data_IF_180174330868
#
_entry.id   IF_180174330868
#
_cell.length_a   1.000
_cell.length_b   1.000
_cell.length_c   1.000
_cell.angle_alpha   90.00
_cell.angle_beta   90.00
_cell.angle_gamma   90.00
#
_symmetry.space_group_name_H-M   'P 1'
#
loop_
_entity.id
_entity.type
_entity.pdbx_description
1 polymer ?
#
# COMPACT_ATOMS: atom_id res chain seq x y z
N UNK A 1 -14.80 5.55 -25.12
CA UNK A 1 -13.80 4.94 -24.92
C UNK A 1 -13.07 4.77 -23.37
N UNK A 2 -13.55 5.23 -21.64
CA UNK A 2 -12.76 5.63 -20.97
C UNK A 2 -11.58 4.68 -20.59
N UNK A 3 -10.14 5.36 -20.67
CA UNK A 3 -9.55 5.01 -20.19
C UNK A 3 -9.51 4.76 -18.36
N UNK A 4 -9.45 3.48 -17.90
CA UNK A 4 -9.87 3.18 -16.84
C UNK A 4 -8.21 2.93 -16.16
N UNK A 5 -8.22 3.51 -14.84
CA UNK A 5 -7.12 4.23 -14.46
C UNK A 5 -6.68 2.89 -13.73
N UNK A 6 -5.42 1.84 -13.98
CA UNK A 6 -5.43 0.53 -12.94
C UNK A 6 -5.19 1.03 -11.58
N UNK A 7 -6.34 0.33 -10.84
CA UNK A 7 -6.42 0.31 -9.31
C UNK A 7 -5.01 0.10 -8.61
N UNK A 8 -5.21 1.85 -7.99
CA UNK A 8 -4.13 2.07 -7.27
C UNK A 8 -3.87 0.83 -6.26
N UNK A 9 -2.51 0.23 -5.73
CA UNK A 9 -2.51 -0.78 -4.52
C UNK A 9 -2.69 0.13 -3.54
N UNK A 10 -3.73 -0.53 -2.38
CA UNK A 10 -3.94 -0.27 -1.32
C UNK A 10 -2.99 -0.33 -0.41
N UNK A 11 -2.62 0.80 -0.17
CA UNK A 11 -1.36 1.13 0.73
C UNK A 11 -1.72 0.54 2.43
N UNK A 12 -0.55 -0.64 2.43
CA UNK A 12 -0.26 -1.48 4.01
C UNK A 12 -0.51 -0.38 4.41
N UNK A 13 -1.34 -0.57 5.56
CA UNK A 13 -1.48 -0.11 6.83
C UNK A 13 -0.49 0.96 7.52
N UNK A 14 -0.86 2.33 6.86
CA UNK A 14 0.25 3.81 7.40
C UNK A 14 -0.84 3.96 8.64
N UNK A 15 -0.83 4.41 9.49
CA UNK A 15 -1.59 5.31 10.53
C UNK A 15 -1.98 6.46 9.48
N UNK A 16 -3.47 6.56 10.03
CA UNK A 16 -3.83 8.04 9.41
C UNK A 16 -2.88 8.74 10.30
N UNK A 17 -2.33 10.23 9.17
CA UNK A 17 -1.96 11.39 9.69
C UNK A 17 -2.75 11.60 10.87
N UNK A 18 -1.80 12.20 11.96
CA UNK A 18 -2.54 12.70 12.91
C UNK A 18 -3.69 14.20 12.29
N UNK A 19 -4.46 14.31 12.77
CA UNK A 19 -5.49 15.58 12.69
C UNK A 19 -4.70 16.83 13.12
N UNK A 20 -3.76 16.46 13.09
CA UNK A 20 -2.72 17.94 13.92
C UNK A 20 -1.90 18.41 12.73
N UNK A 21 -0.57 16.93 12.44
CA UNK A 21 -0.27 16.87 11.17
C UNK A 21 -1.26 17.52 9.33
N UNK A 22 -2.47 17.14 9.59
CA UNK A 22 -3.06 17.21 8.36
C UNK A 22 -3.56 18.90 8.30
N UNK A 23 -4.03 19.52 9.66
CA UNK A 23 -3.74 20.78 10.13
C UNK A 23 -2.74 21.40 9.30
N UNK A 24 -1.70 21.48 9.91
CA UNK A 24 -0.48 21.77 9.38
C UNK A 24 0.12 22.13 8.36
N UNK A 25 -0.87 20.45 7.12
CA UNK A 25 -0.36 20.51 5.86
C UNK A 25 -1.07 21.39 5.14
N UNK A 26 -2.34 21.61 5.38
CA UNK A 26 -3.36 22.66 4.99
C UNK A 26 -2.82 23.91 5.37
N UNK A 27 -2.80 24.41 6.67
CA UNK A 27 -1.67 25.52 6.87
C UNK A 27 -0.57 26.21 5.81
N UNK A 28 -0.07 25.23 6.26
CA UNK A 28 1.65 25.38 5.41
C UNK A 28 1.28 25.81 3.66
N UNK A 29 0.40 24.86 3.15
CA UNK A 29 -0.49 25.22 1.59
C UNK A 29 -0.87 26.61 1.20
N UNK A 30 -2.05 26.71 2.64
CA UNK A 30 -2.47 27.86 2.52
C UNK A 30 -1.51 29.36 2.52
N UNK A 31 -0.11 29.12 3.66
CA UNK A 31 1.09 30.00 3.47
C UNK A 31 1.42 30.53 2.12
N UNK A 32 1.66 29.35 1.23
CA UNK A 32 2.35 29.44 0.14
C UNK A 32 1.55 29.86 -0.82
N UNK A 33 0.06 29.23 -0.66
CA UNK A 33 -0.86 29.82 -1.82
C UNK A 33 -1.03 31.30 -1.88
N UNK A 34 -1.05 32.07 -0.82
CA UNK A 34 -1.36 33.43 -0.36
C UNK A 34 -0.18 34.50 -0.53
N UNK A 35 1.00 33.79 -0.79
CA UNK A 35 2.28 34.67 -1.40
C UNK A 35 2.06 35.40 -2.71
N UNK A 36 2.23 36.60 -2.57
CA UNK A 36 2.21 37.13 -4.14
C UNK A 36 2.65 37.06 -4.81
N UNK A 37 3.96 37.07 -4.39
CA UNK A 37 5.21 36.62 -5.29
C UNK A 37 5.87 35.55 -6.35
N UNK A 38 5.48 34.34 -5.48
CA UNK A 38 5.93 33.47 -6.63
C UNK A 38 5.18 32.11 -5.60
N UNK A 39 4.86 30.73 -5.99
CA UNK A 39 4.40 29.83 -6.03
C UNK A 39 5.85 29.22 -5.78
N UNK A 40 6.25 28.75 -4.25
CA UNK A 40 7.18 27.41 -3.95
C UNK A 40 8.50 28.81 -4.34
N UNK A 41 9.46 29.42 -3.36
CA UNK A 41 10.14 30.05 -3.60
C UNK A 41 11.17 29.08 -3.19
N UNK A 42 12.71 29.69 -3.81
CA UNK A 42 13.73 28.31 -3.39
C UNK A 42 14.10 28.05 -2.61
N UNK A 43 13.44 29.30 -1.34
CA UNK A 43 13.78 28.88 0.12
C UNK A 43 12.86 27.92 0.52
N UNK A 44 11.74 27.38 0.26
CA UNK A 44 10.61 26.50 0.35
C UNK A 44 11.04 25.29 0.29
N UNK A 45 11.02 24.84 1.86
CA UNK A 45 11.45 23.08 2.61
C UNK A 45 10.58 22.22 1.68
N UNK A 46 9.12 22.57 1.45
CA UNK A 46 9.03 21.79 0.78
C UNK A 46 8.08 22.14 -0.45
N UNK A 47 7.74 21.54 -1.22
CA UNK A 47 6.88 22.03 -2.62
C UNK A 47 5.39 21.62 -2.03
N UNK A 48 4.73 23.13 -3.10
CA UNK A 48 3.35 22.80 -2.61
C UNK A 48 2.79 20.95 -3.50
N UNK A 49 3.08 20.91 -4.39
CA UNK A 49 2.72 19.60 -4.90
C UNK A 49 2.88 18.39 -3.83
N UNK A 50 3.82 18.12 -3.02
CA UNK A 50 3.94 17.19 -2.07
C UNK A 50 3.04 17.53 -0.57
N UNK A 51 2.38 18.62 -0.55
CA UNK A 51 1.58 18.65 0.46
C UNK A 51 -0.06 18.04 -0.38
N UNK A 52 -0.31 18.25 -1.76
CA UNK A 52 -1.28 18.60 -2.69
C UNK A 52 -1.04 17.55 -3.82
N UNK A 53 -1.27 16.70 -4.43
CA UNK A 53 -1.19 15.84 -5.57
C UNK A 53 -1.11 17.09 -6.26
N UNK A 54 -0.08 17.27 -7.97
CA UNK A 54 -1.05 18.26 -8.75
C UNK A 54 -0.63 19.36 -8.49
N UNK A 55 -0.63 20.04 -7.29
CA UNK A 55 -0.61 21.55 -6.92
C UNK A 55 0.61 22.14 -7.59
N UNK A 56 1.82 22.02 -8.10
CA UNK A 56 2.54 22.71 -8.63
C UNK A 56 2.09 22.81 -9.90
N UNK A 57 1.28 21.93 -10.68
CA UNK A 57 0.88 22.33 -12.06
C UNK A 57 -0.65 23.21 -12.18
N UNK A 58 -0.74 23.64 -11.18
CA UNK A 58 -2.01 24.12 -11.06
C UNK A 58 -1.90 25.90 -11.56
N UNK A 59 -2.70 25.83 -12.35
CA UNK A 59 -2.71 27.28 -13.44
C UNK A 59 -3.46 28.26 -12.85
N UNK A 60 -2.77 29.62 -12.88
CA UNK A 60 -3.12 30.74 -12.04
C UNK A 60 -4.76 30.98 -11.78
N UNK A 61 -5.31 30.93 -12.83
CA UNK A 61 -6.93 30.41 -12.69
C UNK A 61 -7.61 29.44 -11.83
N UNK A 62 -7.11 28.50 -11.59
CA UNK A 62 -7.57 27.58 -10.72
C UNK A 62 -6.88 27.50 -9.42
N UNK A 63 -6.18 28.48 -9.04
CA UNK A 63 -5.34 28.74 -7.49
C UNK A 63 -6.61 28.77 -6.72
N UNK A 64 -7.87 29.67 -6.80
CA UNK A 64 -8.80 30.11 -6.06
C UNK A 64 -9.60 29.01 -5.80
N UNK A 65 -10.00 28.21 -6.58
CA UNK A 65 -10.52 26.97 -6.50
C UNK A 65 -9.83 25.86 -5.16
N UNK A 66 -8.74 25.80 -5.67
CA UNK A 66 -7.47 24.87 -4.72
C UNK A 66 -7.65 26.03 -3.11
N UNK A 67 -7.11 27.09 -3.16
CA UNK A 67 -7.67 27.98 -1.96
C UNK A 67 -8.86 27.79 -1.36
N UNK A 68 -9.90 27.52 -1.83
CA UNK A 68 -10.69 27.56 -1.36
C UNK A 68 -11.42 26.00 -0.75
N UNK A 69 -10.68 25.26 -1.21
CA UNK A 69 -10.88 23.70 -0.63
C UNK A 69 -10.31 23.05 0.33
N UNK A 70 -9.07 23.96 0.21
CA UNK A 70 -7.70 23.40 1.54
C UNK A 70 -8.44 24.87 2.88
N UNK A 71 -8.69 25.78 2.69
CA UNK A 71 -10.14 26.50 3.58
C UNK A 71 -11.00 25.99 3.81
N UNK A 72 -11.64 25.23 3.18
CA UNK A 72 -12.81 24.26 4.43
C UNK A 72 -12.03 23.23 4.61
N UNK A 73 -10.90 22.68 4.22
CA UNK A 73 -10.51 21.07 4.61
C UNK A 73 -9.58 21.75 6.22
N UNK A 74 -9.27 23.08 6.19
CA UNK A 74 -8.69 23.41 7.69
C UNK A 74 -9.72 23.68 8.71
N UNK A 75 -10.63 24.63 8.32
CA UNK A 75 -11.95 25.18 9.08
C UNK A 75 -12.77 23.66 9.35
N UNK A 76 -12.53 22.77 9.18
CA UNK A 76 -13.61 21.42 9.36
C UNK A 76 -12.43 20.99 10.15
N UNK A 77 -11.40 20.73 10.48
CA UNK A 77 -10.60 20.65 11.45
C UNK A 77 -10.37 21.59 12.46
N UNK A 78 -9.92 22.88 12.17
CA UNK A 78 -10.29 23.66 13.59
C UNK A 78 -11.73 22.86 14.27
N UNK A 79 -12.78 23.14 14.09
CA UNK A 79 -13.92 22.83 14.33
C UNK A 79 -14.07 20.90 14.97
N UNK A 80 -13.72 20.49 14.42
CA UNK A 80 -13.55 19.12 14.71
C UNK A 80 -12.47 18.83 15.79
N UNK A 81 -11.76 19.17 15.68
CA UNK A 81 -10.59 19.29 17.04
C UNK A 81 -10.36 20.83 17.53
N UNK A 82 -11.04 21.80 17.65
CA UNK A 82 -11.17 22.58 18.26
C UNK A 82 -9.39 23.57 18.66
N UNK A 83 -8.94 23.52 17.32
CA UNK A 83 -7.93 24.13 16.83
C UNK A 83 -7.87 25.38 16.88
N UNK A 84 -7.50 26.93 17.59
CA UNK A 84 -7.66 27.97 17.64
C UNK A 84 -6.70 28.57 16.81
N UNK A 85 -6.57 29.21 15.89
CA UNK A 85 -5.73 29.54 14.35
C UNK A 85 -4.05 30.51 14.96
N UNK A 86 -4.96 31.28 16.00
CA UNK A 86 -3.70 32.41 17.06
C UNK A 86 -2.45 31.54 17.10
N UNK A 87 -2.79 30.44 17.86
CA UNK A 87 -1.35 29.33 18.41
C UNK A 87 -0.97 28.87 17.00
N UNK A 88 -1.09 28.62 15.82
CA UNK A 88 -0.59 27.91 14.40
C UNK A 88 -0.54 28.71 13.38
N UNK A 89 0.34 29.82 14.03
CA UNK A 89 1.26 30.92 13.33
C UNK A 89 2.62 30.17 12.89
N UNK A 90 3.18 30.61 11.78
CA UNK A 90 4.22 30.04 11.01
C UNK A 90 5.08 30.38 12.29
N UNK A 91 6.29 29.17 12.09
CA UNK A 91 7.10 28.82 13.49
C UNK A 91 6.55 29.28 14.66
N UNK A 92 5.41 28.67 14.98
CA UNK A 92 4.86 28.09 16.30
C UNK A 92 5.66 26.58 16.63
N UNK A 93 5.16 26.62 17.81
CA UNK A 93 5.66 25.03 18.21
C UNK A 93 4.82 23.50 18.25
N UNK A 94 3.38 24.51 18.20
CA UNK A 94 2.50 23.22 17.79
C UNK A 94 2.47 22.61 15.84
N UNK A 95 2.57 24.21 15.34
CA UNK A 95 2.98 23.87 13.98
C UNK A 95 4.45 23.03 13.61
N UNK A 96 5.41 23.35 13.88
CA UNK A 96 6.83 22.87 13.72
C UNK A 96 6.39 21.14 14.08
N UNK A 97 5.78 21.17 15.63
CA UNK A 97 6.03 19.57 16.08
C UNK A 97 4.84 19.08 14.99
N UNK A 98 3.70 19.15 14.44
CA UNK A 98 2.67 18.92 13.84
C UNK A 98 3.31 18.56 12.22
N UNK A 99 4.24 19.55 11.94
CA UNK A 99 5.30 19.34 10.42
C UNK A 99 5.77 18.48 11.04
N UNK A 100 6.90 18.34 11.43
CA UNK A 100 7.67 17.35 12.12
C UNK A 100 6.80 15.73 11.93
N UNK A 101 5.77 15.71 12.34
CA UNK A 101 5.20 14.33 12.57
C UNK A 101 4.64 14.30 11.71
N UNK A 102 4.01 15.21 10.46
CA UNK A 102 3.90 14.97 9.28
C UNK A 102 4.89 14.30 8.23
N UNK A 103 5.99 15.00 8.51
CA UNK A 103 7.62 14.97 8.08
C UNK A 103 8.06 13.49 8.05
N UNK A 104 8.31 13.06 9.33
CA UNK A 104 8.37 11.59 9.98
C UNK A 104 6.97 10.50 8.77
N UNK A 105 5.64 11.04 9.20
CA UNK A 105 4.69 9.86 8.20
C UNK A 105 5.20 9.75 7.07
N UNK A 106 5.67 11.03 6.21
CA UNK A 106 6.14 10.50 4.80
C UNK A 106 7.21 10.54 4.49
N UNK A 107 8.19 10.51 5.28
CA UNK A 107 9.65 9.82 5.20
C UNK A 107 9.61 8.62 5.24
N UNK A 108 8.35 7.41 5.98
CA UNK A 108 8.51 6.36 6.10
C UNK A 108 7.96 5.97 4.91
N UNK A 109 7.17 5.94 4.65
CA UNK A 109 6.29 5.66 3.16
C UNK A 109 7.46 5.92 1.88
N UNK A 110 8.21 7.36 2.26
CA UNK A 110 9.19 7.39 1.34
C UNK A 110 9.98 6.39 1.27
N UNK A 111 10.73 5.76 2.49
CA UNK A 111 11.75 4.56 2.40
C UNK A 111 11.47 3.43 2.21
N UNK A 112 10.08 3.12 2.42
CA UNK A 112 9.40 1.98 1.39
C UNK A 112 9.41 1.69 0.03
N UNK A 113 8.61 3.12 -0.64
CA UNK A 113 8.76 3.20 -2.06
C UNK A 113 10.09 3.21 -2.63
N UNK A 114 10.78 3.69 -1.89
CA UNK A 114 12.15 4.10 -2.86
C UNK A 114 12.95 2.86 -2.42
N UNK A 115 12.75 1.84 -1.46
CA UNK A 115 13.46 0.40 -1.82
C UNK A 115 12.73 -0.52 -2.37
N UNK A 116 11.07 -0.16 -2.83
CA UNK A 116 10.53 -1.43 -3.63
C UNK A 116 10.89 -0.70 -5.07
N UNK A 117 11.39 0.68 -5.34
CA UNK A 117 11.76 1.28 -7.01
C UNK A 117 12.87 0.56 -6.89
N UNK A 118 14.05 0.94 -6.19
CA UNK A 118 15.38 -0.17 -6.31
C UNK A 118 15.29 -1.64 -6.84
N UNK A 119 14.36 -2.11 -6.02
CA UNK A 119 14.07 -3.64 -6.34
C UNK A 119 13.48 -3.57 -7.76
N UNK A 120 12.50 -3.15 -8.40
CA UNK A 120 12.22 -3.03 -10.01
C UNK A 120 13.45 -2.77 -10.54
N UNK A 121 14.12 -1.85 -9.98
CA UNK A 121 15.46 -1.21 -11.22
C UNK A 121 16.37 -2.93 -11.47
N UNK A 122 16.68 -3.69 -10.61
CA UNK A 122 17.58 -4.35 -10.12
C UNK A 122 16.52 -5.68 -10.78
N UNK A 123 15.26 -6.03 -10.72
CA UNK A 123 14.72 -6.86 -10.81
C UNK A 123 14.32 -6.67 -12.81
N UNK A 124 14.34 -5.68 -13.21
CA UNK A 124 14.09 -5.29 -14.30
C UNK A 124 15.78 -5.37 -15.06
N UNK A 125 17.16 -5.48 -14.22
CA UNK A 125 18.38 -5.27 -14.74
C UNK A 125 18.65 -6.78 -15.18
N UNK A 126 17.63 -7.55 -14.12
CA UNK A 126 18.05 -9.41 -14.68
C UNK A 126 17.59 -9.39 -15.55
N UNK A 127 16.22 -9.09 -15.78
CA UNK A 127 15.58 -9.15 -16.75
C UNK A 127 16.03 -8.94 -17.96
N UNK A 128 16.83 -8.02 -18.07
CA UNK A 128 17.82 -7.27 -19.66
C UNK A 128 18.73 -8.09 -19.59
N UNK A 129 19.64 -8.84 -18.77
CA UNK A 129 20.39 -9.85 -18.84
C UNK A 129 20.06 -11.18 -19.30
N UNK A 130 18.73 -11.57 -19.03
CA UNK A 130 18.24 -12.73 -19.36
C UNK A 130 17.74 -12.59 -20.90
N UNK A 131 17.48 -11.84 -21.35
CA UNK A 131 16.70 -11.19 -23.04
C UNK A 131 17.67 -10.97 -23.47
N UNK A 132 18.80 -11.20 -23.34
CA UNK A 132 19.85 -11.03 -24.35
C UNK A 132 19.53 -12.05 -25.74
N UNK A 133 19.47 -11.59 -26.82
CA UNK A 133 19.55 -12.36 -27.99
C UNK A 133 17.90 -12.06 -28.30
N UNK A 134 17.22 -11.04 -27.80
CA UNK A 134 15.75 -11.22 -27.81
C UNK A 134 15.89 -9.90 -28.07
N UNK A 135 16.29 -9.17 -29.24
CA UNK A 135 16.28 -7.86 -29.30
C UNK A 135 14.88 -6.57 -29.17
N UNK A 136 13.60 -7.43 -29.14
CA UNK A 136 12.56 -6.59 -29.15
C UNK A 136 11.83 -6.51 -27.83
N UNK A 137 12.35 -7.94 -26.89
CA UNK A 137 11.79 -8.15 -25.80
C UNK A 137 12.50 -6.93 -25.00
N UNK A 138 14.00 -6.98 -24.89
CA UNK A 138 15.06 -6.83 -24.63
C UNK A 138 14.90 -5.15 -24.43
N UNK A 139 14.63 -4.75 -25.48
CA UNK A 139 14.45 -2.97 -25.90
C UNK A 139 13.11 -2.32 -24.66
N UNK A 140 12.10 -3.12 -24.74
CA UNK A 140 10.89 -3.03 -23.83
C UNK A 140 11.34 -3.10 -22.80
N UNK A 141 12.24 -3.91 -21.95
CA UNK A 141 12.86 -4.00 -20.66
C UNK A 141 13.54 -2.99 -20.31
N UNK A 142 14.52 -2.60 -21.67
CA UNK A 142 15.57 -1.98 -20.99
C UNK A 142 14.84 -0.01 -20.72
N UNK A 143 13.30 -0.22 -21.46
CA UNK A 143 12.42 0.73 -21.57
C UNK A 143 12.08 1.05 -19.73
N UNK A 144 11.28 -0.06 -19.63
CA UNK A 144 10.72 -0.18 -18.51
C UNK A 144 11.78 -0.09 -16.72
N UNK A 145 13.24 -0.69 -17.17
CA UNK A 145 13.85 0.23 -16.40
C UNK A 145 14.49 1.35 -16.11
N UNK A 146 14.06 2.02 -17.34
CA UNK A 146 14.37 3.76 -17.40
C UNK A 146 13.42 4.26 -16.30
N UNK A 147 12.29 3.93 -16.72
CA UNK A 147 11.10 4.33 -16.17
C UNK A 147 11.04 3.89 -14.67
N UNK A 148 12.02 2.83 -14.29
CA UNK A 148 11.50 2.20 -12.83
C UNK A 148 12.90 3.28 -12.47
N UNK A 149 14.05 3.51 -12.81
CA UNK A 149 15.22 4.29 -12.56
C UNK A 149 14.33 5.87 -12.27
N UNK A 150 13.63 6.37 -13.15
CA UNK A 150 13.02 7.72 -13.15
C UNK A 150 12.35 8.01 -12.22
N UNK A 151 11.12 6.83 -11.76
CA UNK A 151 10.49 6.29 -10.71
C UNK A 151 11.47 6.88 -9.21
N UNK A 152 12.50 6.08 -9.11
CA UNK A 152 13.47 6.52 -7.76
C UNK A 152 13.93 7.32 -7.60
N UNK A 153 14.44 8.13 -8.92
CA UNK A 153 14.33 9.71 -8.89
C UNK A 153 13.52 10.75 -8.05
N UNK A 154 12.82 10.65 -9.02
CA UNK A 154 11.25 11.34 -8.42
C UNK A 154 10.82 11.02 -7.35
N UNK A 155 11.11 9.21 -6.63
CA UNK A 155 10.87 9.31 -4.67
C UNK A 155 11.97 10.19 -4.42
N UNK A 156 13.15 10.13 -4.66
CA UNK A 156 14.17 10.28 -3.99
C UNK A 156 14.26 11.73 -3.88
N UNK A 157 14.27 12.84 -4.86
CA UNK A 157 13.37 14.46 -4.74
C UNK A 157 12.65 14.52 -3.56
N UNK A 158 11.52 13.73 -3.57
CA UNK A 158 10.21 13.79 -2.67
C UNK A 158 11.30 13.55 -1.25
N UNK A 159 12.28 12.59 -1.17
CA UNK A 159 12.70 12.26 0.22
C UNK A 159 13.66 13.31 1.00
N UNK A 160 14.63 14.31 -0.19
CA UNK A 160 15.06 14.97 0.06
C UNK A 160 14.37 16.20 0.61
N UNK A 161 13.36 16.88 0.12
CA UNK A 161 12.22 17.93 0.55
C UNK A 161 11.50 17.58 1.71
N UNK A 162 11.38 16.64 2.06
CA UNK A 162 11.02 16.19 3.23
C UNK A 162 11.89 15.88 4.58
N UNK A 163 13.40 15.07 4.38
CA UNK A 163 14.29 15.47 5.22
C UNK A 163 15.08 17.07 5.23
N UNK A 164 14.35 17.83 4.74
CA UNK A 164 14.84 19.49 5.03
C UNK A 164 14.29 19.65 6.35
N UNK A 165 13.06 19.20 6.17
CA UNK A 165 12.08 19.83 7.48
C UNK A 165 12.69 19.43 8.86
N UNK A 166 12.65 20.33 9.49
CA UNK A 166 13.48 20.40 11.10
C UNK A 166 12.93 19.43 11.85
N UNK A 167 13.80 18.50 12.70
CA UNK A 167 13.18 17.63 13.46
C UNK A 167 13.00 16.08 12.89
N UNK A 168 12.30 16.51 11.43
CA UNK A 168 11.58 14.97 11.06
C UNK A 168 13.10 13.92 10.93
N UNK A 169 14.34 14.15 10.50
CA UNK A 169 15.09 13.27 10.43
C UNK A 169 16.24 13.20 11.79
N UNK A 170 17.22 12.43 11.84
CA UNK A 170 18.30 12.26 12.40
C UNK A 170 19.24 13.43 12.37
N UNK A 171 20.18 14.33 12.74
CA UNK A 171 21.46 14.98 12.20
C UNK A 171 22.12 13.87 11.37
N UNK A 172 22.39 12.65 11.93
CA UNK A 172 23.53 11.43 10.96
C UNK A 172 22.78 10.95 9.60
N UNK A 173 21.03 11.06 10.04
CA UNK A 173 20.84 10.50 8.62
C UNK A 173 20.31 11.80 7.49
N UNK A 174 19.93 13.05 7.86
CA UNK A 174 20.78 14.09 7.04
C UNK A 174 21.78 14.36 6.38
N UNK A 175 22.98 14.14 7.03
CA UNK A 175 24.76 14.16 6.91
C UNK A 175 24.34 13.09 5.47
N UNK A 176 23.82 11.82 6.21
CA UNK A 176 23.97 10.83 5.08
C UNK A 176 23.47 10.81 3.57
N UNK A 177 22.06 11.60 3.55
CA UNK A 177 21.88 11.88 2.45
C UNK A 177 21.87 13.01 2.08
N UNK A 178 23.04 13.74 2.25
CA UNK A 178 23.46 15.05 1.72
C UNK A 178 25.05 14.28 0.96
N UNK A 179 25.33 13.24 1.60
CA UNK A 179 27.02 12.40 1.00
C UNK A 179 26.57 12.17 -0.61
N UNK A 180 27.48 12.65 -1.56
CA UNK A 180 27.49 12.66 -2.81
C UNK A 180 27.98 11.29 -3.14
N UNK A 181 27.23 10.64 -3.97
CA UNK A 181 27.31 9.22 -4.01
C UNK A 181 25.95 8.20 -3.17
N UNK A 182 25.42 8.92 -2.17
CA UNK A 182 24.15 7.70 -1.28
C UNK A 182 23.28 7.51 -2.21
N UNK A 183 22.68 8.07 -3.08
CA UNK A 183 21.83 7.39 -4.38
C UNK A 183 22.30 6.65 -4.71
N UNK A 184 23.84 6.97 -4.84
CA UNK A 184 24.29 5.69 -6.30
C UNK A 184 24.61 4.60 -5.50
N UNK A 185 24.92 4.31 -4.40
CA UNK A 185 24.85 3.39 -3.11
C UNK A 185 23.79 2.71 -2.84
N UNK A 186 22.35 3.66 -3.48
CA UNK A 186 21.43 2.79 -2.57
C UNK A 186 20.91 2.51 -3.40
N UNK A 187 20.69 2.87 -5.33
CA UNK A 187 20.74 2.12 -6.56
C UNK A 187 21.33 0.85 -6.80
N UNK A 188 22.65 0.65 -6.66
CA UNK A 188 23.55 0.06 -7.14
C UNK A 188 23.78 -1.18 -6.07
N UNK A 189 23.81 -0.45 -4.74
CA UNK A 189 24.85 -1.61 -3.53
C UNK A 189 23.14 -1.98 -2.41
N UNK A 190 21.68 -1.78 -2.95
CA UNK A 190 20.66 -1.43 -2.39
C UNK A 190 20.93 -1.57 -0.76
N UNK A 191 22.28 -0.20 -0.36
CA UNK A 191 22.69 0.35 0.91
C UNK A 191 21.78 1.39 1.13
N UNK A 192 20.88 1.41 2.19
CA UNK A 192 19.75 2.40 2.43
C UNK A 192 20.24 3.12 4.07
N UNK A 193 20.55 4.40 4.00
CA UNK A 193 21.28 5.47 4.95
C UNK A 193 20.26 5.05 6.16
N UNK A 194 18.80 4.27 6.27
CA UNK A 194 17.51 4.64 7.30
C UNK A 194 17.76 3.42 7.84
N UNK A 195 18.14 2.24 7.38
CA UNK A 195 18.48 0.92 7.78
C UNK A 195 19.78 0.46 8.35
N UNK A 196 19.36 0.44 9.72
CA UNK A 196 20.73 0.06 10.83
C UNK A 196 21.83 -0.98 9.90
N UNK A 197 22.98 -0.58 9.71
CA UNK A 197 23.93 -1.41 9.16
C UNK A 197 23.77 -3.47 9.80
N UNK A 198 23.21 -3.29 10.63
CA UNK A 198 22.91 -4.58 11.48
C UNK A 198 23.02 -5.70 10.45
N UNK A 199 21.98 -5.31 9.62
CA UNK A 199 21.54 -6.74 8.60
C UNK A 199 22.39 -6.28 7.43
N UNK A 200 23.43 -6.65 8.13
CA UNK A 200 24.42 -7.19 6.50
C UNK A 200 24.26 -8.63 6.21
N UNK A 201 23.01 -9.12 5.37
CA UNK A 201 22.84 -10.10 5.35
C UNK A 201 21.57 -10.08 3.94
N UNK A 202 21.98 -11.33 2.74
CA UNK A 202 21.27 -11.45 1.74
C UNK A 202 20.40 -9.65 1.18
N UNK A 203 20.41 -9.17 0.16
CA UNK A 203 19.96 -8.10 -0.45
C UNK A 203 18.17 -8.61 -0.56
N UNK A 204 18.07 -7.14 0.11
CA UNK A 204 16.48 -7.40 0.14
C UNK A 204 15.31 -7.73 -0.39
N UNK A 205 15.61 -7.83 -2.25
CA UNK A 205 15.15 -8.45 -2.64
C UNK A 205 15.18 -10.14 -2.49
N UNK A 206 16.50 -10.27 -2.54
CA UNK A 206 16.30 -11.77 -2.15
C UNK A 206 15.69 -12.15 -1.01
N UNK A 207 15.70 -11.65 -0.04
CA UNK A 207 14.52 -11.41 1.15
C UNK A 207 13.07 -11.54 1.37
N UNK A 208 12.42 -10.44 -0.22
CA UNK A 208 11.27 -10.50 -0.46
C UNK A 208 10.96 -11.90 -1.36
N UNK A 209 11.67 -12.64 -2.07
CA UNK A 209 11.68 -13.60 -2.98
C UNK A 209 11.31 -14.57 -1.59
N UNK A 210 12.46 -14.64 -0.53
CA UNK A 210 12.13 -15.58 0.16
C UNK A 210 10.97 -16.06 0.77
N UNK A 211 10.27 -14.59 1.21
CA UNK A 211 8.92 -14.51 2.03
C UNK A 211 8.64 -15.08 0.93
N UNK A 212 7.69 -14.61 -0.19
CA UNK A 212 7.11 -14.81 -1.12
C UNK A 212 6.45 -16.51 -1.74
N UNK A 213 8.52 -16.54 -1.11
CA UNK A 213 8.08 -18.82 -1.47
C UNK A 213 7.80 -19.27 -0.54
N UNK A 214 8.00 -18.93 0.81
CA UNK A 214 7.56 -19.35 1.97
C UNK A 214 6.52 -19.60 2.15
N UNK A 215 5.64 -18.18 1.72
CA UNK A 215 3.99 -17.93 1.90
C UNK A 215 3.60 -18.68 0.85
N UNK A 216 4.16 -18.94 -0.49
CA UNK A 216 3.28 -19.72 -1.57
C UNK A 216 3.50 -21.04 -0.86
N UNK A 217 4.59 -21.83 -0.11
CA UNK A 217 4.65 -22.94 0.19
C UNK A 217 3.80 -23.21 1.22
N UNK A 218 3.22 -22.15 2.42
CA UNK A 218 2.20 -21.87 3.46
C UNK A 218 0.68 -22.48 2.43
N UNK A 219 0.64 -21.50 1.32
CA UNK A 219 -0.53 -21.46 1.02
C UNK A 219 -1.06 -22.59 0.52
N UNK A 220 0.50 -23.21 -0.08
CA UNK A 220 0.03 -24.80 -0.96
C UNK A 220 -0.07 -25.84 0.33
N UNK A 221 0.21 -26.16 1.12
CA UNK A 221 -0.48 -26.81 2.57
C UNK A 221 -1.43 -26.44 3.34
N UNK A 222 -2.16 -25.05 3.23
CA UNK A 222 -3.32 -24.53 3.47
C UNK A 222 -4.38 -25.72 2.74
N UNK A 223 -4.03 -24.90 1.55
CA UNK A 223 -4.78 -25.92 0.49
C UNK A 223 -5.07 -26.84 0.73
N UNK A 224 -4.09 -27.95 1.02
CA UNK A 224 -3.79 -29.45 1.51
C UNK A 224 -4.80 -30.09 2.07
N UNK A 225 -4.67 -28.55 3.46
CA UNK A 225 -5.56 -29.17 4.70
C UNK A 225 -6.82 -29.01 4.19
N UNK A 226 -7.42 -27.62 3.44
CA UNK A 226 -8.67 -27.48 3.15
C UNK A 226 -9.27 -28.41 2.69
N UNK A 227 -8.47 -29.32 1.31
CA UNK A 227 -9.08 -30.48 0.51
C UNK A 227 -9.04 -31.19 1.64
N UNK A 228 -8.38 -31.61 2.69
CA UNK A 228 -8.49 -32.70 3.52
C UNK A 228 -9.82 -32.65 4.03
N UNK A 229 -10.34 -31.63 4.89
CA UNK A 229 -11.16 -31.34 5.18
C UNK A 229 -12.64 -31.30 4.41
N UNK A 230 -12.34 -30.68 3.04
CA UNK A 230 -13.82 -30.92 1.96
C UNK A 230 -14.03 -32.59 2.46
N UNK A 231 -13.30 -33.36 2.02
CA UNK A 231 -12.84 -34.71 1.78
C UNK A 231 -13.84 -35.20 2.68
N UNK A 232 -13.23 -35.21 4.03
CA UNK A 232 -14.28 -35.18 5.62
C UNK A 232 -15.68 -34.90 5.43
N UNK A 233 -15.59 -33.58 5.12
CA UNK A 233 -17.33 -32.85 5.40
C UNK A 233 -18.49 -33.83 3.96
N UNK A 234 -17.55 -34.04 3.17
CA UNK A 234 -18.46 -35.05 1.60
C UNK A 234 -18.70 -36.10 2.79
N UNK A 235 -17.80 -37.34 3.32
CA UNK A 235 -17.73 -38.46 3.94
C UNK A 235 -19.03 -38.04 4.73
N UNK A 236 -18.76 -37.40 5.45
CA UNK A 236 -19.83 -37.27 7.13
C UNK A 236 -21.45 -36.85 6.32
N UNK A 237 -21.76 -35.74 5.80
CA UNK A 237 -22.26 -35.27 5.33
C UNK A 237 -23.16 -36.62 4.16
N UNK A 238 -22.63 -37.11 3.62
CA UNK A 238 -23.26 -38.12 2.97
C UNK A 238 -23.13 -39.43 3.30
N UNK A 239 -22.91 -39.89 4.54
CA UNK A 239 -23.40 -40.63 5.69
C UNK A 239 -24.57 -40.27 6.13
N UNK A 240 -24.76 -38.68 6.95
CA UNK A 240 -25.53 -38.36 7.64
C UNK A 240 -26.69 -38.64 6.56
N UNK A 241 -27.11 -38.15 5.37
CA UNK A 241 -27.69 -38.52 4.22
C UNK A 241 -28.06 -39.71 4.41
N UNK A 242 -27.59 -40.63 3.92
CA UNK A 242 -28.04 -41.76 3.66
C UNK A 242 -28.89 -42.42 5.12
N UNK A 243 -28.52 -41.94 6.10
CA UNK A 243 -29.11 -42.17 7.73
C UNK A 243 -30.60 -41.65 7.75
N UNK A 244 -30.71 -40.70 7.50
CA UNK A 244 -31.61 -39.74 7.21
C UNK A 244 -32.62 -40.07 6.30
N UNK A 245 -32.34 -40.43 5.22
CA UNK A 245 -33.41 -40.56 4.36
C UNK A 245 -34.06 -42.69 4.03
N UNK A 246 -32.68 -43.45 5.28
CA UNK A 246 -33.43 -44.45 5.67
C UNK A 246 -34.32 -44.47 6.56
N UNK A 247 -34.18 -43.22 7.16
CA UNK A 247 -35.27 -43.19 8.43
C UNK A 247 -36.56 -42.91 8.09
N UNK A 248 -36.57 -41.80 6.82
CA UNK A 248 -37.94 -41.33 5.86
C UNK A 248 -38.55 -42.07 5.47
N UNK A 249 -38.01 -43.45 4.73
CA UNK A 249 -38.58 -44.38 4.44
C UNK A 249 -40.13 -44.95 4.84
N UNK A 250 -40.11 -44.38 6.35
CA UNK A 250 -41.61 -45.73 6.71
C UNK A 250 -41.85 -43.92 7.72
N UNK A 251 -41.65 -42.51 7.44
CA UNK A 251 -42.71 -41.84 8.36
C UNK A 251 -43.43 -41.20 7.19
N UNK A 252 -44.29 -41.10 8.13
CA UNK A 252 -45.12 -40.32 6.84
C UNK A 252 -45.04 -38.31 7.44
N UNK A 253 -44.79 -37.90 5.95
CA UNK A 253 -44.80 -36.61 5.88
C UNK A 253 -45.35 -35.48 6.62
N UNK A 254 -46.13 -35.80 6.69
CA UNK A 254 -47.51 -34.90 7.42
C UNK A 254 -47.44 -34.98 8.84
N UNK A 255 -47.08 -35.42 9.57
CA UNK A 255 -46.75 -35.82 10.67
C UNK A 255 -45.61 -34.79 11.68
N UNK A 256 -45.65 -34.60 12.94
CA UNK A 256 -44.70 -33.67 13.19
C UNK A 256 -43.27 -34.11 13.19
N UNK A 257 -42.90 -35.29 13.12
CA UNK A 257 -41.87 -36.01 13.12
C UNK A 257 -41.27 -36.14 11.72
N UNK A 258 -42.49 -36.80 10.79
CA UNK A 258 -41.51 -36.62 9.41
C UNK A 258 -41.17 -34.78 9.36
N UNK A 259 -41.79 -33.91 9.41
CA UNK A 259 -41.79 -32.58 8.56
C UNK A 259 -40.41 -32.31 9.50
N UNK A 260 -40.37 -32.24 10.90
CA UNK A 260 -38.61 -32.28 11.21
C UNK A 260 -37.71 -32.95 10.86
N UNK A 261 -37.60 -34.10 10.21
CA UNK A 261 -37.06 -35.37 9.83
C UNK A 261 -36.70 -34.71 8.26
N UNK A 262 -37.42 -34.20 7.29
CA UNK A 262 -37.56 -34.06 5.63
C UNK A 262 -36.64 -32.31 5.67
N UNK A 263 -36.91 -31.57 6.99
CA UNK A 263 -36.19 -30.55 6.67
C UNK A 263 -34.81 -30.39 7.49
N UNK A 264 -34.22 -31.68 8.02
CA UNK A 264 -33.03 -31.99 8.17
C UNK A 264 -32.48 -32.48 7.44
N UNK A 265 -33.04 -33.44 6.76
CA UNK A 265 -32.93 -34.41 5.62
C UNK A 265 -32.67 -32.64 4.25
N UNK A 266 -33.25 -32.37 3.95
CA UNK A 266 -33.38 -31.18 3.22
C UNK A 266 -31.60 -30.37 3.50
N UNK A 267 -31.44 -29.86 4.63
CA UNK A 267 -30.36 -29.33 5.00
C UNK A 267 -29.13 -29.90 4.85
N UNK A 268 -29.04 -30.94 5.12
CA UNK A 268 -27.77 -32.25 5.16
C UNK A 268 -27.47 -32.45 3.44
N UNK A 269 -28.63 -32.62 2.66
CA UNK A 269 -28.33 -32.77 1.54
C UNK A 269 -27.81 -31.10 0.36
N UNK A 270 -28.10 -30.19 0.91
CA UNK A 270 -27.48 -28.75 0.81
C UNK A 270 -26.43 -28.92 1.11
N UNK A 271 -25.88 -29.27 2.15
CA UNK A 271 -24.59 -29.27 2.66
C UNK A 271 -23.43 -29.84 1.86
N UNK A 272 -23.72 -31.00 1.85
CA UNK A 272 -23.00 -32.33 1.15
C UNK A 272 -23.22 -31.97 -0.88
N UNK A 273 -24.07 -30.68 -1.17
CA UNK A 273 -24.40 -30.48 -2.94
C UNK A 273 -22.83 -29.36 -2.85
N UNK A 274 -23.01 -28.40 -1.85
CA UNK A 274 -22.13 -27.47 -1.15
C UNK A 274 -20.91 -28.00 -1.21
N UNK A 275 -20.42 -29.20 -0.28
CA UNK A 275 -19.15 -29.86 0.04
C UNK A 275 -18.75 -30.81 -1.39
N UNK A 276 -19.28 -30.87 -2.45
CA UNK A 276 -19.25 -31.75 -3.56
C UNK A 276 -18.97 -30.95 -4.47
N UNK A 277 -19.26 -29.88 -5.04
CA UNK A 277 -19.16 -29.00 -5.23
C UNK A 277 -17.43 -28.09 -5.22
N UNK A 278 -17.43 -27.82 -4.27
CA UNK A 278 -16.04 -27.43 -3.81
C UNK A 278 -14.67 -28.71 -3.71
N UNK A 279 -15.09 -30.16 -3.68
CA UNK A 279 -14.50 -31.41 -4.31
C UNK A 279 -13.76 -31.36 -5.58
N UNK A 280 -14.77 -31.14 -6.37
CA UNK A 280 -14.97 -30.70 -7.98
C UNK A 280 -14.79 -29.57 -8.97
N UNK A 281 -14.25 -28.48 -7.81
CA UNK A 281 -13.83 -27.13 -8.61
C UNK A 281 -12.25 -26.99 -8.72
N UNK A 282 -11.49 -28.40 -9.19
CA UNK A 282 -10.35 -28.93 -9.35
C UNK A 282 -9.91 -27.90 -10.44
N UNK A 283 -9.52 -27.24 -10.62
CA UNK A 283 -8.54 -26.29 -11.73
C UNK A 283 -7.76 -25.62 -10.71
N UNK A 284 -6.72 -26.26 -10.69
CA UNK A 284 -5.43 -25.61 -9.88
C UNK A 284 -4.42 -25.64 -11.07
N UNK A 285 -4.53 -24.82 -12.04
CA UNK A 285 -3.03 -24.12 -12.85
C UNK A 285 -1.57 -24.96 -12.26
N UNK A 286 -1.41 -25.97 -13.35
CA UNK A 286 0.39 -26.78 -12.95
C UNK A 286 0.89 -25.72 -13.25
#
# INVERSE_FOLDING_TARGET
>A
RFQEQPPQPVAANTPPASPAAEYARCRLALEKLQREDMLDASSDVVRLGLLFPGADAVPVRQRPALLRTIRCQAAELERSHSYDPAFWGPGSELMNGALEELAKGELRKLFMELEDAVADVHALEHVVGRLSGRRHQQLLAIKEKGRARQRFLQLWEKLESWSAVPGAVTPELKQALAQKGVMGSVLHKQQYPWVAQQSRGVPRLEARLFRVLQEEARCKEELVMIQEEVDRAVEFYGRRVFLLEAAARNVPPNSSHGRLLFLHLAQQQRMLEGFTLLRTSKDVPK
#
